data_IF_773818201880
#
_entry.id   IF_773818201880
#
_cell.length_a   1.000
_cell.length_b   1.000
_cell.length_c   1.000
_cell.angle_alpha   90.00
_cell.angle_beta   90.00
_cell.angle_gamma   90.00
#
_symmetry.space_group_name_H-M   'P 1'
#
loop_
_entity.id
_entity.type
_entity.pdbx_description
1 polymer ?
#
# COMPACT_ATOMS: atom_id res chain seq x y z
N UNK A 1 -17.89 21.12 -5.12
CA UNK A 1 -16.66 20.34 -5.27
C UNK A 1 -15.51 20.12 -4.53
N UNK A 2 -15.06 18.95 -3.99
CA UNK A 2 -14.24 18.72 -3.42
C UNK A 2 -12.63 19.16 -3.44
N UNK A 3 -12.22 20.33 -2.51
CA UNK A 3 -10.73 21.01 -2.82
C UNK A 3 -9.71 20.07 -2.84
N UNK A 4 -9.01 20.26 -3.32
CA UNK A 4 -7.90 19.54 -3.45
C UNK A 4 -7.00 18.97 -1.88
N UNK A 5 -7.27 19.90 -1.30
CA UNK A 5 -7.14 19.47 0.53
C UNK A 5 -8.05 18.12 0.73
N UNK A 6 -9.43 18.21 0.44
CA UNK A 6 -10.42 17.15 0.90
C UNK A 6 -10.13 16.06 0.37
N UNK A 7 -9.19 15.76 -1.03
CA UNK A 7 -8.55 14.39 -1.62
C UNK A 7 -7.27 13.74 -0.81
N UNK A 8 -6.83 14.98 -0.69
CA UNK A 8 -5.47 14.49 0.19
C UNK A 8 -5.79 13.93 1.34
N UNK A 9 -6.50 14.72 2.30
CA UNK A 9 -7.63 14.56 3.79
C UNK A 9 -8.27 13.41 3.64
N UNK A 10 -8.97 12.55 2.19
CA UNK A 10 -9.41 11.44 2.13
C UNK A 10 -9.20 10.37 1.67
N UNK A 11 -7.91 10.46 1.18
CA UNK A 11 -6.62 9.70 0.79
C UNK A 11 -6.38 8.77 1.94
N UNK A 12 -5.76 9.46 2.90
CA UNK A 12 -4.85 9.49 4.17
C UNK A 12 -5.92 8.65 5.24
N UNK A 13 -7.02 9.64 5.40
CA UNK A 13 -8.38 9.13 6.62
C UNK A 13 -9.11 8.27 5.92
N UNK A 14 -8.96 7.78 4.05
CA UNK A 14 -9.78 6.95 3.75
C UNK A 14 -8.83 5.43 4.10
N UNK A 15 -7.48 5.43 4.20
CA UNK A 15 -7.09 4.63 5.18
C UNK A 15 -6.82 3.66 6.39
N UNK A 16 -7.09 4.66 7.18
CA UNK A 16 -6.66 4.40 8.87
C UNK A 16 -7.86 3.70 8.79
N UNK A 17 -9.07 4.52 8.75
CA UNK A 17 -10.26 3.93 8.86
C UNK A 17 -11.08 2.46 8.22
N UNK A 18 -10.28 2.37 6.87
CA UNK A 18 -10.38 1.46 6.02
C UNK A 18 -9.60 -0.03 6.46
N UNK A 19 -8.67 0.16 7.37
CA UNK A 19 -7.42 -0.69 8.02
C UNK A 19 -8.65 -1.19 9.25
N UNK A 20 -8.80 -0.01 10.03
CA UNK A 20 -9.47 -0.04 11.34
C UNK A 20 -10.83 -1.49 11.57
N UNK A 21 -11.45 -1.06 9.85
CA UNK A 21 -12.99 -1.53 9.92
C UNK A 21 -12.52 -3.16 9.44
N UNK A 22 -11.64 -3.01 8.28
CA UNK A 22 -10.84 -4.48 8.02
C UNK A 22 -10.16 -5.28 9.10
N UNK A 23 -9.86 -4.87 9.65
CA UNK A 23 -9.08 -6.16 10.82
C UNK A 23 -9.80 -6.97 11.79
N UNK A 24 -10.96 -6.08 11.93
CA UNK A 24 -12.34 -6.64 12.47
C UNK A 24 -12.48 -7.98 12.13
N UNK A 25 -12.42 -8.33 10.92
CA UNK A 25 -13.23 -9.53 10.43
C UNK A 25 -11.57 -10.12 9.15
N UNK A 26 -10.07 -9.89 10.03
CA UNK A 26 -9.11 -10.17 9.24
C UNK A 26 -9.30 -11.58 9.61
N UNK A 27 -8.27 -12.63 8.87
CA UNK A 27 -8.47 -14.22 8.29
C UNK A 27 -9.83 -14.95 8.33
N UNK A 28 -10.97 -14.09 8.17
CA UNK A 28 -12.29 -14.66 8.09
C UNK A 28 -12.53 -15.41 6.75
N UNK A 29 -13.39 -15.77 6.69
CA UNK A 29 -13.91 -16.20 5.14
C UNK A 29 -15.11 -15.14 4.45
N UNK A 30 -15.03 -15.13 3.24
CA UNK A 30 -15.96 -14.20 2.68
C UNK A 30 -17.36 -14.62 3.10
N UNK A 31 -17.96 -14.19 4.00
CA UNK A 31 -19.37 -14.72 3.84
C UNK A 31 -19.61 -15.57 5.40
N UNK A 32 -18.71 -15.20 6.00
CA UNK A 32 -18.69 -15.98 7.09
C UNK A 32 -18.80 -15.42 8.70
N UNK A 33 -18.85 -13.81 8.36
CA UNK A 33 -19.23 -12.86 9.43
C UNK A 33 -20.26 -12.19 9.35
N UNK A 34 -20.90 -11.26 10.23
CA UNK A 34 -21.92 -10.40 9.90
C UNK A 34 -21.49 -9.33 8.98
N UNK A 35 -21.89 -8.31 8.20
CA UNK A 35 -21.89 -7.15 8.09
C UNK A 35 -21.43 -6.55 8.93
N UNK A 36 -20.14 -5.84 9.07
CA UNK A 36 -19.21 -4.46 9.87
C UNK A 36 -19.62 -3.37 8.60
N UNK A 37 -20.12 -2.79 9.83
CA UNK A 37 -21.06 -1.26 9.46
C UNK A 37 -20.31 -0.13 10.16
N UNK A 38 -19.26 -0.51 11.07
CA UNK A 38 -18.99 -0.03 12.19
C UNK A 38 -17.57 0.12 12.78
N UNK A 39 -16.65 0.76 13.50
CA UNK A 39 -15.52 0.69 13.76
C UNK A 39 -15.70 0.06 15.36
N UNK A 40 -16.23 -1.23 15.08
CA UNK A 40 -16.12 -2.18 16.22
C UNK A 40 -14.74 -2.73 16.67
N UNK A 41 -13.64 -2.73 16.31
CA UNK A 41 -12.43 -3.23 16.66
C UNK A 41 -12.59 -4.78 16.84
N UNK A 42 -11.88 -5.68 18.04
CA UNK A 42 -12.00 -6.91 18.14
C UNK A 42 -11.08 -7.51 17.06
N UNK A 43 -11.48 -8.35 16.00
CA UNK A 43 -10.64 -9.29 15.23
C UNK A 43 -9.43 -9.75 15.66
N UNK A 44 -8.77 -10.38 15.29
CA UNK A 44 -7.31 -11.49 15.57
C UNK A 44 -6.61 -11.14 17.05
N UNK A 45 -6.91 -9.71 16.81
CA UNK A 45 -5.50 -8.75 17.64
C UNK A 45 -6.33 -8.23 18.99
N UNK A 46 -7.69 -8.01 19.14
CA UNK A 46 -8.37 -8.03 19.96
C UNK A 46 -8.59 -6.30 20.39
N UNK A 47 -8.25 -5.67 19.28
CA UNK A 47 -8.22 -3.94 19.07
C UNK A 47 -9.41 -3.21 19.96
N UNK A 48 -9.31 -2.13 20.30
CA UNK A 48 -10.08 -1.11 20.84
C UNK A 48 -10.81 -0.52 19.34
N UNK A 49 -12.14 -0.30 19.53
CA UNK A 49 -12.64 0.79 18.41
C UNK A 49 -11.70 1.82 18.24
N UNK A 50 -11.28 1.75 16.73
CA UNK A 50 -10.53 2.65 16.01
C UNK A 50 -9.13 2.60 15.89
N UNK A 51 -8.55 1.59 16.50
CA UNK A 51 -7.20 0.86 16.52
C UNK A 51 -7.58 0.60 15.21
N UNK A 52 -6.38 0.85 14.21
CA UNK A 52 -5.52 0.40 13.16
C UNK A 52 -4.59 -0.32 13.22
N UNK A 53 -3.66 -0.82 12.05
CA UNK A 53 -2.53 -2.21 12.39
C UNK A 53 -1.30 -1.57 11.16
N UNK A 54 -0.94 -2.88 10.64
CA UNK A 54 0.68 -2.30 10.08
C UNK A 54 0.76 -1.87 9.19
N UNK A 55 -0.71 -1.58 8.40
CA UNK A 55 -1.05 -0.56 7.07
C UNK A 55 -0.62 0.81 7.24
N UNK A 56 -1.57 0.96 8.41
CA UNK A 56 -1.74 2.69 8.87
C UNK A 56 -0.30 2.64 9.50
N UNK A 57 0.47 2.15 10.33
CA UNK A 57 1.56 2.40 10.60
C UNK A 57 2.71 2.59 9.85
N UNK A 58 2.91 1.80 8.90
CA UNK A 58 3.86 1.98 8.14
C UNK A 58 3.63 3.20 7.00
N UNK A 59 2.37 3.02 6.87
CA UNK A 59 2.25 4.58 6.17
C UNK A 59 2.62 5.72 6.52
N UNK A 60 1.82 5.58 8.03
CA UNK A 60 2.67 6.92 8.81
C UNK A 60 3.96 6.93 9.13
N UNK A 61 4.98 5.77 9.19
CA UNK A 61 6.24 5.86 9.34
C UNK A 61 6.74 6.39 7.67
N UNK A 62 6.38 6.16 6.51
CA UNK A 62 6.62 6.78 5.27
C UNK A 62 6.07 8.08 5.16
N UNK A 63 5.28 8.70 5.58
CA UNK A 63 4.51 9.91 5.46
C UNK A 63 5.83 10.71 6.28
N UNK A 64 5.99 10.50 7.37
CA UNK A 64 7.21 10.94 8.63
C UNK A 64 8.64 11.24 7.47
N UNK A 65 8.87 10.18 7.02
CA UNK A 65 10.24 9.93 6.39
C UNK A 65 10.01 11.30 5.09
N UNK A 66 8.92 11.42 3.98
CA UNK A 66 9.11 11.87 3.08
C UNK A 66 9.03 13.95 3.23
N UNK A 67 8.38 14.05 4.37
CA UNK A 67 8.17 15.32 5.15
C UNK A 67 9.50 15.55 6.06
N UNK A 68 9.89 14.97 6.47
CA UNK A 68 11.18 15.15 7.32
C UNK A 68 12.53 14.96 6.30
N UNK A 69 12.38 14.34 5.67
CA UNK A 69 13.61 14.52 4.65
C UNK A 69 13.47 15.35 3.51
N UNK A 70 11.95 16.09 3.55
CA UNK A 70 12.01 16.80 2.16
C UNK A 70 12.38 15.66 0.59
N UNK A 71 11.73 14.78 1.16
CA UNK A 71 11.97 13.80 -0.20
C UNK A 71 12.14 12.53 -0.03
N UNK A 72 11.95 11.80 -0.61
CA UNK A 72 12.16 10.01 -0.58
C UNK A 72 13.31 9.51 -0.40
N UNK A 73 13.54 9.07 1.07
CA UNK A 73 14.80 8.46 1.24
C UNK A 73 14.57 6.68 1.91
N UNK A 74 15.07 5.98 1.10
CA UNK A 74 15.07 4.79 1.53
C UNK A 74 15.55 4.46 2.51
N UNK A 75 16.59 4.66 2.72
CA UNK A 75 17.72 4.39 4.29
C UNK A 75 16.37 4.92 5.31
N UNK A 76 15.96 5.80 5.24
CA UNK A 76 15.25 6.33 6.39
C UNK A 76 13.86 6.10 6.81
N UNK A 77 13.28 5.70 5.19
CA UNK A 77 11.89 5.20 5.20
C UNK A 77 12.31 3.51 6.21
N UNK A 78 13.35 2.48 5.97
CA UNK A 78 13.47 1.37 6.47
C UNK A 78 13.87 1.65 8.22
N UNK A 79 14.68 2.73 8.55
CA UNK A 79 14.76 2.88 9.85
C UNK A 79 13.45 3.09 10.40
N UNK A 80 12.72 4.16 10.39
CA UNK A 80 11.48 4.30 10.52
C UNK A 80 10.82 3.06 10.91
N UNK A 81 10.71 2.05 10.05
CA UNK A 81 10.14 0.58 9.86
C UNK A 81 10.68 -0.01 11.21
N UNK A 82 11.77 -0.04 11.07
CA UNK A 82 13.12 -0.72 12.19
C UNK A 82 12.19 -0.08 13.37
N UNK A 83 11.97 1.47 13.62
CA UNK A 83 11.86 1.97 14.97
C UNK A 83 10.28 1.30 15.54
N UNK A 84 9.68 1.36 14.45
CA UNK A 84 7.93 0.77 14.39
C UNK A 84 8.10 -0.25 14.69
N UNK A 85 8.96 -1.40 14.31
CA UNK A 85 8.85 -2.77 14.60
C UNK A 85 9.74 -3.41 16.21
N UNK A 86 10.26 -2.41 16.24
CA UNK A 86 11.02 -2.80 17.68
C UNK A 86 10.72 -1.72 19.16
N UNK A 87 10.01 -0.52 18.56
CA UNK A 87 9.19 0.47 19.62
C UNK A 87 7.53 1.02 19.61
N UNK A 88 7.27 0.50 18.59
CA UNK A 88 6.10 0.50 18.25
C UNK A 88 5.72 2.21 18.10
N UNK A 89 6.78 2.91 17.49
CA UNK A 89 6.61 4.13 16.91
C UNK A 89 5.21 4.02 15.99
N UNK A 90 5.08 5.14 16.20
CA UNK A 90 3.20 5.66 15.24
C UNK A 90 2.59 4.07 15.31
N UNK A 91 2.49 3.56 16.28
CA UNK A 91 1.93 2.36 16.57
C UNK A 91 0.04 3.10 17.04
N UNK A 92 -0.95 2.25 16.58
CA UNK A 92 -2.34 2.48 17.67
C UNK A 92 -2.25 1.67 18.93
N UNK A 93 -1.41 1.16 19.11
CA UNK A 93 -1.50 0.33 20.50
C UNK A 93 0.07 0.47 20.61
N UNK A 94 0.91 1.32 21.14
CA UNK A 94 2.04 1.58 21.36
C UNK A 94 3.33 0.86 21.24
N UNK A 95 2.64 -0.98 20.45
CA UNK A 95 4.36 -1.70 20.26
C UNK A 95 3.28 -2.20 18.65
N UNK A 96 4.54 -2.98 18.13
CA UNK A 96 4.49 -3.77 17.00
C UNK A 96 3.70 -4.92 16.89
N UNK A 97 2.87 -5.00 16.18
CA UNK A 97 1.56 -5.99 15.99
C UNK A 97 1.63 -5.90 14.37
N UNK A 98 1.15 -7.35 14.23
CA UNK A 98 0.32 -8.21 12.29
C UNK A 98 1.71 -8.09 11.53
N UNK A 99 2.71 -7.31 11.96
CA UNK A 99 3.91 -7.34 10.99
C UNK A 99 3.76 -8.39 10.04
N UNK A 100 3.48 -8.54 8.90
CA UNK A 100 4.27 -9.38 7.80
C UNK A 100 5.26 -10.25 7.32
N UNK A 101 5.13 -11.39 7.37
CA UNK A 101 6.61 -12.09 6.90
C UNK A 101 7.69 -11.07 6.29
N UNK A 102 7.39 -11.05 4.99
CA UNK A 102 7.71 -10.39 3.96
C UNK A 102 8.39 -9.24 4.71
N UNK A 103 7.73 -8.13 5.42
CA UNK A 103 8.21 -6.74 5.68
C UNK A 103 9.55 -7.04 6.65
N UNK A 104 8.74 -8.29 7.55
CA UNK A 104 10.10 -8.72 9.11
C UNK A 104 11.18 -9.38 8.63
N UNK A 105 11.19 -10.37 7.55
CA UNK A 105 12.14 -10.59 6.37
C UNK A 105 13.20 -9.16 5.95
N UNK A 106 12.38 -8.46 5.36
CA UNK A 106 13.17 -7.43 5.11
C UNK A 106 13.83 -6.54 5.84
N UNK A 107 13.50 -6.43 7.28
CA UNK A 107 13.71 -5.29 8.22
C UNK A 107 15.52 -6.07 8.62
N UNK A 108 15.09 -7.48 9.08
CA UNK A 108 15.97 -8.20 9.59
C UNK A 108 17.35 -8.19 8.80
N UNK A 109 16.79 -8.39 7.39
CA UNK A 109 17.93 -8.13 6.43
C UNK A 109 19.15 -6.73 6.26
N UNK A 110 17.81 -6.01 6.01
CA UNK A 110 18.84 -4.21 6.27
C UNK A 110 19.11 -4.39 7.88
N UNK A 111 18.76 -4.29 8.76
CA UNK A 111 19.25 -4.59 10.14
C UNK A 111 20.62 -5.11 9.92
N UNK A 112 20.86 -6.33 9.89
CA UNK A 112 21.95 -7.20 9.43
C UNK A 112 23.03 -6.57 8.58
N UNK A 113 22.53 -5.54 7.62
CA UNK A 113 23.77 -5.48 6.50
C UNK A 113 24.50 -4.59 6.98
N UNK A 114 25.40 -4.43 6.55
CA UNK A 114 26.95 -3.53 7.52
C UNK A 114 26.59 -2.13 5.93
N UNK A 115 26.64 -2.30 5.62
CA UNK A 115 26.20 -1.52 4.15
C UNK A 115 24.72 -0.48 4.30
N UNK A 116 24.29 -1.26 5.10
CA UNK A 116 22.48 -0.52 5.58
C UNK A 116 22.14 -0.21 4.04
N UNK A 117 22.14 -0.84 2.92
CA UNK A 117 20.98 -1.24 1.61
C UNK A 117 19.55 -1.66 2.02
N UNK A 118 19.08 0.13 1.92
CA UNK A 118 17.65 -0.38 2.10
C UNK A 118 16.81 -0.77 1.13
N UNK A 119 17.25 -1.27 0.08
CA UNK A 119 16.02 -2.21 -0.99
C UNK A 119 16.55 -3.71 -0.39
N UNK A 120 15.96 -4.10 0.74
CA UNK A 120 16.15 -5.37 1.06
C UNK A 120 14.76 -6.43 0.84
N UNK A 121 13.50 -5.74 -0.15
CA UNK A 121 12.72 -6.84 -0.75
C UNK A 121 13.74 -7.75 -1.44
N UNK A 122 12.20 -8.98 -0.73
CA UNK A 122 12.62 -10.34 -1.83
C UNK A 122 12.36 -9.90 -3.41
N UNK A 123 12.87 -10.67 -4.31
CA UNK A 123 12.04 -10.26 -5.82
C UNK A 123 11.60 -11.65 -6.22
N UNK A 124 11.53 -12.65 -5.07
CA UNK A 124 11.21 -13.74 -5.53
C UNK A 124 9.45 -13.28 -5.78
N UNK A 125 9.12 -13.94 -7.00
CA UNK A 125 7.49 -14.11 -7.31
C UNK A 125 6.36 -14.40 -6.49
N UNK A 126 7.15 -15.12 -5.49
CA UNK A 126 6.05 -15.78 -4.78
C UNK A 126 5.63 -14.88 -3.67
N UNK A 127 7.01 -13.98 -2.97
CA UNK A 127 6.81 -13.08 -2.20
C UNK A 127 5.88 -11.40 -2.86
N UNK A 128 5.28 -12.11 -3.60
CA UNK A 128 4.24 -10.19 -3.94
C UNK A 128 2.82 -10.39 -2.82
N UNK A 129 3.19 -9.99 -1.62
CA UNK A 129 2.45 -9.82 -0.55
C UNK A 129 2.02 -8.19 -0.36
N UNK A 130 0.65 -7.49 0.22
CA UNK A 130 0.48 -6.57 -0.18
C UNK A 130 1.28 -5.75 0.62
N UNK A 131 2.22 -6.28 1.75
CA UNK A 131 2.96 -5.23 2.35
C UNK A 131 3.40 -3.81 2.22
N UNK A 132 3.57 -4.03 0.88
CA UNK A 132 4.47 -2.57 -0.10
C UNK A 132 3.26 -1.62 -0.57
N UNK A 133 1.82 -2.56 -0.78
CA UNK A 133 0.82 -1.28 -1.61
C UNK A 133 0.07 -0.79 -0.41
N UNK A 134 -0.58 -1.54 0.59
CA UNK A 134 -1.05 -0.86 1.87
C UNK A 134 -0.64 0.47 2.24
N UNK A 135 0.38 0.40 2.12
CA UNK A 135 1.10 1.92 3.24
C UNK A 135 1.47 2.65 2.10
N UNK A 136 1.49 2.81 0.85
CA UNK A 136 1.61 3.86 -0.58
C UNK A 136 1.11 4.81 -0.42
N UNK A 137 -0.18 4.83 0.00
CA UNK A 137 -0.47 6.09 -0.34
C UNK A 137 -0.10 7.71 -0.08
N UNK A 138 0.97 7.52 1.41
CA UNK A 138 1.78 9.03 1.45
C UNK A 138 3.04 9.55 -0.10
N UNK A 139 3.31 8.36 -0.72
CA UNK A 139 4.17 8.56 -2.10
C UNK A 139 3.67 9.02 -3.28
N UNK A 140 2.36 9.13 -3.52
CA UNK A 140 1.35 9.39 -4.66
C UNK A 140 1.03 11.26 -4.35
N UNK A 141 0.96 11.20 -2.94
CA UNK A 141 0.58 12.70 -2.63
C UNK A 141 1.62 13.53 -2.49
N UNK A 142 3.05 12.97 -2.01
CA UNK A 142 3.94 13.92 -1.64
C UNK A 142 4.57 14.38 -3.22
N UNK A 143 4.64 13.82 -4.03
CA UNK A 143 4.55 13.59 -5.38
C UNK A 143 3.58 13.70 -6.21
N UNK A 144 2.50 14.52 -6.22
CA UNK A 144 1.57 14.82 -6.44
C UNK A 144 1.91 15.48 -7.83
N UNK A 145 2.39 16.47 -7.97
CA UNK A 145 3.01 17.56 -8.60
C UNK A 145 3.45 17.11 -9.82
N UNK A 146 4.43 15.78 -9.34
CA UNK A 146 5.09 15.69 -10.52
C UNK A 146 4.72 13.79 -10.87
N UNK A 147 3.73 13.77 -11.85
CA UNK A 147 3.09 12.13 -11.67
C UNK A 147 4.01 10.95 -11.73
N UNK A 148 5.00 11.23 -13.08
CA UNK A 148 6.32 9.94 -13.45
C UNK A 148 6.69 10.08 -11.93
N UNK A 149 7.53 10.95 -11.50
CA UNK A 149 8.04 10.95 -10.30
C UNK A 149 7.35 10.52 -9.20
N UNK A 150 6.18 10.61 -9.07
CA UNK A 150 5.27 9.71 -7.79
C UNK A 150 4.74 8.16 -8.16
N UNK A 151 4.93 7.94 -9.58
CA UNK A 151 5.07 6.17 -9.92
C UNK A 151 6.37 5.87 -9.90
N UNK A 152 7.31 6.53 -10.23
CA UNK A 152 9.27 5.74 -9.88
C UNK A 152 9.25 5.70 -8.29
N UNK A 153 8.76 6.60 -7.32
CA UNK A 153 8.93 6.76 -6.41
C UNK A 153 8.27 5.87 -5.51
N UNK A 154 6.94 5.79 -6.38
CA UNK A 154 6.62 4.14 -5.51
C UNK A 154 7.18 2.96 -5.71
N UNK A 155 7.55 2.57 -6.95
CA UNK A 155 8.24 1.54 -7.40
C UNK A 155 9.42 1.24 -6.02
N UNK A 156 10.23 2.35 -6.39
CA UNK A 156 11.46 2.28 -5.30
C UNK A 156 11.31 1.89 -3.61
N UNK A 157 9.89 2.71 -3.39
CA UNK A 157 8.75 2.52 -1.93
C UNK A 157 8.87 1.21 -1.56
N UNK A 158 8.16 0.50 -2.80
CA UNK A 158 7.72 -0.72 -2.61
C UNK A 158 9.16 -1.63 -2.21
N UNK A 159 10.43 -1.50 -3.24
CA UNK A 159 11.98 -2.77 -3.00
C UNK A 159 12.17 -2.74 -1.82
N UNK A 160 11.70 -1.51 -1.03
CA UNK A 160 12.44 -1.63 0.29
C UNK A 160 12.51 -2.96 0.94
N UNK A 161 11.30 -3.90 0.63
CA UNK A 161 10.40 -4.48 1.75
C UNK A 161 10.02 -5.67 0.67
N UNK A 162 9.69 -5.16 -0.71
CA UNK A 162 9.09 -6.06 -1.55
C UNK A 162 9.69 -6.21 -3.10
N UNK A 163 10.39 -6.28 -2.94
CA UNK A 163 11.27 -6.46 -5.06
C UNK A 163 10.69 -7.30 -5.91
N UNK A 164 9.38 -8.08 -5.53
CA UNK A 164 8.69 -8.99 -6.57
C UNK A 164 7.94 -7.83 -7.83
N UNK A 165 8.42 -8.12 -8.93
CA UNK A 165 7.86 -6.91 -9.54
C UNK A 165 6.65 -6.93 -9.76
N UNK A 166 5.60 -7.85 -9.22
CA UNK A 166 3.83 -7.67 -8.73
C UNK A 166 3.91 -6.52 -8.05
N UNK A 167 4.83 -7.08 -6.70
CA UNK A 167 4.32 -5.90 -5.89
C UNK A 167 4.82 -4.54 -6.56
N UNK A 168 5.74 -4.31 -7.28
CA UNK A 168 6.68 -2.97 -7.47
C UNK A 168 5.41 -2.63 -8.41
N UNK A 169 5.38 -3.23 -9.28
CA UNK A 169 4.22 -2.96 -10.49
C UNK A 169 2.74 -2.47 -9.89
N UNK A 170 2.40 -3.08 -8.86
CA UNK A 170 1.29 -2.81 -8.27
C UNK A 170 1.54 -1.18 -7.52
N UNK A 171 2.39 -1.35 -6.97
CA UNK A 171 2.65 0.70 -6.14
C UNK A 171 2.75 1.28 -7.26
N UNK A 172 3.30 1.32 -8.88
CA UNK A 172 3.29 1.73 -9.68
C UNK A 172 1.94 2.23 -9.98
N UNK A 173 0.95 1.54 -10.42
CA UNK A 173 0.02 1.31 -10.42
C UNK A 173 -1.33 1.92 -9.59
N UNK A 174 -1.39 1.95 -8.49
CA UNK A 174 -2.13 2.39 -7.39
C UNK A 174 -1.56 3.70 -7.49
N UNK A 175 -0.39 4.25 -7.42
CA UNK A 175 0.58 5.67 -7.79
C UNK A 175 0.08 6.34 -8.60
N UNK A 176 -0.26 6.01 -10.02
CA UNK A 176 -0.93 6.76 -10.98
C UNK A 176 -2.45 6.61 -10.78
N UNK A 177 -2.84 6.06 -10.24
CA UNK A 177 -4.64 6.27 -9.71
C UNK A 177 -4.85 6.99 -8.83
N UNK A 178 -4.13 6.74 -7.63
CA UNK A 178 -3.87 8.29 -6.72
C UNK A 178 -3.98 9.46 -7.29
N UNK A 179 -3.01 9.45 -7.93
CA UNK A 179 -2.81 10.81 -8.37
C UNK A 179 -3.38 11.23 -9.83
N UNK A 180 -3.93 10.07 -10.41
CA UNK A 180 -5.28 10.85 -11.27
C UNK A 180 -6.29 11.13 -10.56
N UNK A 181 -7.02 10.48 -9.67
CA UNK A 181 -7.82 10.93 -8.40
C UNK A 181 -7.90 12.35 -8.03
N UNK A 182 -6.27 12.27 -7.39
CA UNK A 182 -5.85 13.62 -6.98
C UNK A 182 -6.03 15.14 -7.73
N UNK A 183 -5.83 14.90 -9.17
CA UNK A 183 -5.96 15.76 -10.59
C UNK A 183 -7.37 16.27 -11.12
N UNK A 184 -8.11 15.33 -10.33
CA UNK A 184 -9.62 15.24 -10.80
C UNK A 184 -10.07 13.94 -12.23
N UNK A 185 -9.44 13.12 -12.39
CA UNK A 185 -9.97 11.74 -13.19
C UNK A 185 -11.11 11.67 -13.07
N UNK A 186 -12.06 11.17 -13.74
CA UNK A 186 -13.29 10.61 -13.63
C UNK A 186 -12.88 9.14 -12.64
N UNK A 187 -14.05 8.51 -12.24
CA UNK A 187 -14.11 7.09 -11.45
C UNK A 187 -13.97 5.80 -12.95
N UNK A 188 -14.80 6.71 -14.08
CA UNK A 188 -14.67 5.65 -15.27
C UNK A 188 -13.80 5.65 -15.61
N UNK A 189 -12.46 6.72 -16.07
CA UNK A 189 -11.30 7.32 -16.63
C UNK A 189 -10.22 6.46 -16.14
N UNK A 190 -10.73 6.18 -14.65
CA UNK A 190 -9.23 5.57 -13.62
C UNK A 190 -9.41 4.07 -13.90
N UNK A 191 -10.92 3.61 -14.27
CA UNK A 191 -10.97 2.02 -14.45
C UNK A 191 -11.10 1.56 -16.03
N UNK A 192 -11.01 2.46 -17.26
CA UNK A 192 -10.99 2.51 -18.16
C UNK A 192 -10.26 1.22 -19.09
N UNK A 193 -9.00 1.09 -18.29
CA UNK A 193 -7.88 0.17 -18.86
C UNK A 193 -6.31 0.97 -17.80
N UNK A 194 -5.20 0.93 -18.37
CA UNK A 194 -4.21 0.63 -16.96
C UNK A 194 -4.01 2.35 -17.49
N UNK A 195 -4.45 3.02 -16.41
CA UNK A 195 -4.94 4.44 -16.49
C UNK A 195 -3.16 5.10 -16.28
N UNK A 196 -2.81 5.93 -16.78
CA UNK A 196 -1.29 6.33 -17.20
C UNK A 196 -1.56 7.72 -16.58
N UNK A 197 -0.74 8.69 -15.85
CA UNK A 197 -0.82 9.45 -15.37
C UNK A 197 -0.23 10.28 -16.25
N UNK A 198 -0.01 12.40 -16.55
CA UNK A 198 0.87 12.84 -17.42
C UNK A 198 1.73 12.43 -17.23
N UNK A 199 3.17 12.41 -18.46
CA UNK A 199 4.31 12.62 -18.52
C UNK A 199 4.98 10.65 -18.38
N UNK A 200 3.76 10.03 -17.97
CA UNK A 200 3.92 8.42 -17.77
C UNK A 200 3.51 7.69 -19.35
N UNK A 201 4.48 6.79 -19.33
CA UNK A 201 4.26 5.58 -20.71
C UNK A 201 4.45 4.26 -20.36
N UNK A 202 3.79 3.26 -20.13
CA UNK A 202 3.48 2.03 -19.77
C UNK A 202 4.19 1.09 -20.67
N UNK A 203 4.29 1.80 -22.03
CA UNK A 203 5.20 1.37 -23.44
C UNK A 203 6.11 1.43 -22.79
N UNK A 204 7.10 1.63 -22.44
CA UNK A 204 8.52 1.84 -22.32
C UNK A 204 8.85 1.16 -21.37
N UNK A 205 8.15 1.27 -19.97
CA UNK A 205 8.18 0.27 -18.93
C UNK A 205 6.77 -0.31 -18.40
N UNK A 206 6.55 -1.72 -19.05
CA UNK A 206 5.62 -2.18 -19.29
C UNK A 206 5.23 -2.69 -17.97
N UNK A 207 3.92 -2.74 -17.70
CA UNK A 207 3.81 -3.72 -15.93
C UNK A 207 3.34 -5.04 -16.11
N UNK A 208 3.45 -5.61 -14.82
CA UNK A 208 3.53 -7.28 -15.04
C UNK A 208 2.44 -7.88 -15.82
N UNK A 209 2.88 -9.17 -16.44
CA UNK A 209 1.58 -9.38 -17.28
C UNK A 209 0.31 -10.00 -16.07
N UNK A 210 0.68 -10.15 -14.68
CA UNK A 210 -0.61 -10.29 -13.61
C UNK A 210 -1.33 -9.13 -13.59
N UNK A 211 -0.73 -7.98 -13.88
CA UNK A 211 -0.95 -6.65 -13.58
C UNK A 211 -2.49 -6.27 -15.31
N UNK A 212 -1.88 -6.98 -16.19
CA UNK A 212 -2.13 -6.31 -17.45
C UNK A 212 -3.40 -6.76 -18.01
N UNK A 213 -4.50 -7.26 -16.95
CA UNK A 213 -6.00 -7.51 -16.62
C UNK A 213 -6.44 -6.59 -16.56
N UNK A 214 -5.86 -5.54 -15.08
CA UNK A 214 -6.72 -4.72 -14.56
C UNK A 214 -7.50 -3.60 -15.75
N UNK A 215 -8.86 -3.64 -15.70
CA UNK A 215 -9.33 -2.72 -16.64
C UNK A 215 -9.73 -3.21 -17.63
N UNK A 216 -10.01 -4.53 -17.83
CA UNK A 216 -10.65 -5.33 -18.80
C UNK A 216 -12.55 -5.08 -18.26
N UNK A 217 -13.58 -5.17 -18.99
CA UNK A 217 -14.56 -5.24 -18.80
C UNK A 217 -15.01 -6.27 -18.11
N UNK A 218 -16.30 -6.05 -17.19
CA UNK A 218 -16.35 -7.03 -16.36
C UNK A 218 -16.98 -8.30 -17.12
N UNK A 219 -17.75 -7.90 -18.21
CA UNK A 219 -18.23 -9.10 -19.09
C UNK A 219 -17.57 -10.15 -19.73
N UNK A 220 -15.87 -10.30 -19.63
CA UNK A 220 -14.95 -11.15 -19.47
C UNK A 220 -14.89 -12.25 -18.44
N UNK A 221 -15.51 -11.78 -17.45
CA UNK A 221 -15.61 -12.67 -15.99
C UNK A 221 -16.53 -14.25 -16.03
N UNK A 222 -16.73 -15.23 -15.84
CA UNK A 222 -16.82 -16.37 -16.30
C UNK A 222 -16.67 -16.95 -14.75
N UNK A 223 -17.82 -16.61 -14.24
CA UNK A 223 -18.06 -16.49 -12.89
C UNK A 223 -18.09 -15.00 -11.87
N UNK A 224 -19.43 -14.31 -11.67
CA UNK A 224 -19.15 -13.16 -10.91
C UNK A 224 -19.25 -13.27 -9.44
N UNK A 225 -18.32 -14.65 -8.49
CA UNK A 225 -18.00 -14.88 -7.27
C UNK A 225 -16.33 -15.09 -7.57
N UNK A 226 -15.46 -15.06 -8.26
CA UNK A 226 -14.51 -14.97 -8.93
C UNK A 226 -13.85 -13.68 -9.30
N UNK A 227 -14.30 -12.37 -8.36
CA UNK A 227 -13.21 -11.80 -8.16
C UNK A 227 -12.87 -12.03 -6.91
N UNK A 228 -11.85 -13.15 -7.23
CA UNK A 228 -10.19 -12.88 -5.83
C UNK A 228 -9.93 -11.39 -6.18
N UNK A 229 -11.10 -10.76 -4.91
CA UNK A 229 -10.34 -9.88 -3.96
C UNK A 229 -8.33 -10.73 -4.24
N UNK A 230 -7.94 -10.06 -4.65
CA UNK A 230 -6.70 -10.78 -5.27
C UNK A 230 -6.19 -11.37 -4.11
N UNK A 231 -6.03 -12.79 -3.81
CA UNK A 231 -5.62 -13.10 -2.24
C UNK A 231 -5.18 -12.79 -0.89
N UNK A 232 -5.14 -11.65 -0.70
CA UNK A 232 -3.70 -10.83 -0.24
C UNK A 232 -3.90 -10.62 0.91
N UNK A 233 -5.53 -10.64 1.77
CA UNK A 233 -5.38 -11.04 3.11
C UNK A 233 -4.99 -12.04 3.61
N UNK A 234 -4.78 -12.71 3.18
CA UNK A 234 -3.90 -14.54 3.61
C UNK A 234 -2.70 -14.95 3.03
N UNK A 235 -2.16 -13.61 2.74
CA UNK A 235 -0.60 -14.29 3.03
C UNK A 235 -0.08 -12.82 3.88
N UNK A 236 0.25 -13.05 4.72
CA UNK A 236 0.81 -12.07 5.50
C UNK A 236 2.27 -13.58 6.34
#
# INVERSE_FOLDING_TARGET
>A
MTDLQDRYRGTLLGLAPGDAVGTTVEFSAPGSFPPVADLVGGGPFGLEPGQWTDDTSMALCLAASLIECRGFDARDQMERYLRWHRDGYLSSTGRCFDIGNTVRTALHRFAQDPDKNPYAGSTDANSAGNGSLMRLAPVPLFYADDPAEAVRRAAESSRTTHGARTAVDACRYMAALIVGALRGASKEDLLKGPFAPAGWDWSSEPLARTLGWIGLPFAIRSNPWRIRCLHWHTRK
#
